data_IF_873530477698
#
_entry.id   IF_873530477698
#
_cell.length_a   1.000
_cell.length_b   1.000
_cell.length_c   1.000
_cell.angle_alpha   90.00
_cell.angle_beta   90.00
_cell.angle_gamma   90.00
#
_symmetry.space_group_name_H-M   'P 1'
#
loop_
_entity.id
_entity.type
_entity.pdbx_description
1 polymer ?
#
# COMPACT_ATOMS: atom_id res chain seq x y z
N UNK A 1 22.25 5.88 74.67
CA UNK A 1 22.48 6.52 73.39
C UNK A 1 22.64 5.48 71.79
N UNK A 2 21.67 5.20 71.36
CA UNK A 2 22.12 4.64 69.80
C UNK A 2 21.51 5.50 68.90
N UNK A 3 22.75 5.82 67.87
CA UNK A 3 22.40 6.90 66.49
C UNK A 3 22.15 5.75 65.92
N UNK A 4 21.57 6.02 64.79
CA UNK A 4 21.17 5.82 63.42
C UNK A 4 21.45 6.19 62.22
N UNK A 5 22.31 5.93 61.35
CA UNK A 5 23.06 6.65 60.56
C UNK A 5 21.85 7.03 59.97
N UNK A 6 22.33 8.02 58.69
CA UNK A 6 21.10 8.63 57.63
C UNK A 6 21.21 8.06 56.86
N UNK A 7 19.85 7.40 56.61
CA UNK A 7 19.31 6.92 55.46
C UNK A 7 19.77 7.98 53.58
N UNK A 8 20.62 7.81 52.85
CA UNK A 8 20.98 8.74 51.63
C UNK A 8 19.94 8.68 50.60
N UNK A 9 18.79 9.37 49.96
CA UNK A 9 17.57 9.10 49.49
C UNK A 9 18.83 9.86 48.12
N UNK A 10 19.34 8.85 47.17
CA UNK A 10 19.93 9.04 46.07
C UNK A 10 19.03 7.87 45.75
N UNK A 11 17.97 7.43 45.82
CA UNK A 11 16.88 6.88 44.35
C UNK A 11 17.36 7.42 43.16
N UNK A 12 18.10 6.73 42.69
CA UNK A 12 18.47 7.13 41.04
C UNK A 12 16.75 6.97 40.61
N UNK A 13 16.26 8.03 40.18
CA UNK A 13 15.72 8.61 39.48
C UNK A 13 16.21 8.63 37.76
N UNK A 14 16.64 6.83 37.82
CA UNK A 14 17.06 6.57 35.73
C UNK A 14 15.50 6.22 35.26
N UNK A 15 14.67 7.74 35.32
CA UNK A 15 13.66 7.57 33.83
C UNK A 15 14.44 7.18 32.51
N UNK A 16 14.48 5.64 32.47
CA UNK A 16 14.75 6.02 31.11
C UNK A 16 13.67 7.11 30.05
N UNK A 17 13.96 7.93 29.60
CA UNK A 17 12.95 8.47 28.65
C UNK A 17 13.00 7.38 27.60
N UNK A 18 11.98 6.91 27.59
CA UNK A 18 10.88 6.45 26.44
C UNK A 18 10.92 7.07 25.45
N UNK A 19 11.67 6.93 24.46
CA UNK A 19 12.06 8.03 23.68
C UNK A 19 10.70 7.37 22.95
N UNK A 20 9.64 8.06 22.99
CA UNK A 20 8.42 7.86 22.01
C UNK A 20 9.35 8.27 20.68
N UNK A 21 8.79 7.16 19.72
CA UNK A 21 9.17 7.26 18.17
C UNK A 21 8.85 8.30 17.66
N UNK A 22 9.78 9.37 17.34
CA UNK A 22 9.40 10.96 16.38
C UNK A 22 9.31 10.24 15.48
N UNK A 23 8.25 11.17 14.53
CA UNK A 23 8.36 10.62 12.81
C UNK A 23 9.46 10.60 12.10
N UNK A 24 10.60 11.81 12.59
CA UNK A 24 11.74 11.98 11.73
C UNK A 24 12.80 10.70 12.21
N UNK A 25 12.36 9.89 13.29
CA UNK A 25 13.48 9.09 13.80
C UNK A 25 12.71 7.69 12.90
N UNK A 26 11.21 7.61 12.78
CA UNK A 26 11.01 6.43 11.98
C UNK A 26 11.68 7.04 10.41
N UNK A 27 11.84 7.71 10.00
CA UNK A 27 11.79 8.18 8.83
C UNK A 27 13.34 7.85 8.40
N UNK A 28 14.52 8.59 9.23
CA UNK A 28 15.77 8.05 9.74
C UNK A 28 16.51 6.36 9.96
N UNK A 29 15.25 5.75 10.53
CA UNK A 29 15.45 4.10 10.52
C UNK A 29 14.97 3.73 8.90
N UNK A 30 14.45 4.16 8.25
CA UNK A 30 13.36 3.40 7.09
C UNK A 30 14.25 4.11 5.92
N UNK A 31 14.94 5.22 5.83
CA UNK A 31 15.31 5.90 4.99
C UNK A 31 16.22 4.79 3.67
N UNK A 32 16.66 3.56 4.16
CA UNK A 32 17.52 2.95 3.30
C UNK A 32 16.50 1.93 2.18
N UNK A 33 15.33 1.78 2.93
CA UNK A 33 14.02 1.19 2.29
C UNK A 33 13.76 1.90 1.00
N UNK A 34 13.64 3.36 0.69
CA UNK A 34 13.56 3.99 -0.27
C UNK A 34 14.12 3.49 -1.85
N UNK A 35 14.92 2.69 -1.59
CA UNK A 35 15.62 2.37 -2.84
C UNK A 35 14.90 1.33 -3.23
N UNK A 36 14.26 0.60 -2.89
CA UNK A 36 12.88 -0.33 -3.27
C UNK A 36 11.58 0.49 -4.28
N UNK A 37 11.51 1.95 -3.69
CA UNK A 37 10.22 2.29 -4.76
C UNK A 37 10.49 2.45 -5.75
N UNK A 38 9.68 2.65 -6.59
CA UNK A 38 9.92 2.70 -8.25
C UNK A 38 8.59 3.60 -9.04
N UNK A 39 9.62 5.10 -8.19
CA UNK A 39 8.69 6.08 -8.74
C UNK A 39 9.31 6.54 -10.23
N UNK A 40 10.48 6.11 -11.24
CA UNK A 40 10.66 6.31 -12.27
C UNK A 40 9.88 5.37 -13.01
N UNK A 41 9.49 4.23 -12.68
CA UNK A 41 8.31 2.66 -13.62
C UNK A 41 7.11 3.67 -13.94
N UNK A 42 6.73 4.46 -12.43
CA UNK A 42 5.23 4.94 -12.23
C UNK A 42 5.50 6.02 -13.31
N UNK A 43 6.70 6.71 -13.31
CA UNK A 43 6.57 7.85 -14.60
C UNK A 43 6.58 7.67 -15.53
N UNK A 44 7.09 6.53 -16.16
CA UNK A 44 7.15 6.07 -17.57
C UNK A 44 6.02 5.28 -18.03
N UNK A 45 5.13 4.50 -17.00
CA UNK A 45 3.92 4.02 -17.28
C UNK A 45 2.75 5.13 -17.60
N UNK A 46 3.00 6.32 -16.72
CA UNK A 46 1.35 7.85 -16.72
C UNK A 46 1.81 8.06 -18.40
N UNK A 47 3.42 8.18 -18.59
CA UNK A 47 3.52 8.32 -20.03
C UNK A 47 3.35 7.88 -21.52
N UNK A 48 3.44 6.58 -20.82
CA UNK A 48 2.69 5.53 -22.46
C UNK A 48 1.30 5.68 -22.68
N UNK A 49 0.36 5.66 -21.20
CA UNK A 49 -0.76 5.92 -21.41
C UNK A 49 -1.30 7.04 -22.21
N UNK A 50 -0.59 8.12 -21.99
CA UNK A 50 -1.43 9.44 -22.98
C UNK A 50 -1.53 8.72 -24.56
N UNK A 51 -0.79 7.78 -25.28
CA UNK A 51 -0.91 6.83 -26.00
C UNK A 51 -1.89 5.52 -26.52
N UNK A 52 -2.19 5.19 -25.41
CA UNK A 52 -3.16 4.16 -25.63
C UNK A 52 -4.50 4.15 -25.07
N UNK A 53 -5.40 3.73 -25.19
CA UNK A 53 -6.51 3.76 -24.80
C UNK A 53 -6.94 2.56 -23.72
N UNK A 54 -7.57 3.06 -22.73
CA UNK A 54 -7.91 2.07 -21.76
C UNK A 54 -9.29 1.95 -22.10
N UNK A 55 -9.96 0.26 -21.58
CA UNK A 55 -11.08 0.02 -21.51
C UNK A 55 -12.45 1.12 -20.86
N UNK A 56 -13.16 1.66 -21.41
CA UNK A 56 -14.23 2.27 -21.07
C UNK A 56 -15.10 2.09 -19.59
N UNK A 57 -15.44 0.36 -20.15
CA UNK A 57 -15.95 -0.02 -18.74
C UNK A 57 -15.06 -0.14 -17.22
N UNK A 58 -13.58 -0.41 -17.76
CA UNK A 58 -12.95 -0.22 -16.41
C UNK A 58 -13.11 1.28 -15.90
N UNK A 59 -12.74 2.14 -16.93
CA UNK A 59 -12.47 3.55 -16.62
C UNK A 59 -14.05 3.84 -15.54
N UNK A 60 -15.25 3.40 -16.05
CA UNK A 60 -16.39 4.13 -15.83
C UNK A 60 -16.50 3.47 -14.11
N UNK A 61 -15.63 2.25 -13.82
CA UNK A 61 -15.72 1.74 -12.64
C UNK A 61 -14.77 2.27 -11.80
N UNK A 62 -13.69 2.48 -12.56
CA UNK A 62 -12.73 3.76 -11.25
C UNK A 62 -13.33 4.81 -11.00
N UNK A 63 -13.92 5.51 -11.88
CA UNK A 63 -14.57 6.81 -11.57
C UNK A 63 -16.21 6.39 -10.54
N UNK A 64 -16.57 5.61 -10.33
CA UNK A 64 -17.47 5.53 -9.62
C UNK A 64 -17.14 4.71 -8.05
N UNK A 65 -15.86 3.94 -8.22
CA UNK A 65 -15.32 3.72 -7.08
C UNK A 65 -14.18 4.62 -6.00
N UNK A 66 -13.73 5.46 -6.27
CA UNK A 66 -12.37 6.41 -5.92
C UNK A 66 -13.43 7.12 -5.23
N UNK A 67 -14.64 8.09 -5.41
CA UNK A 67 -15.20 8.69 -4.20
C UNK A 67 -16.23 8.00 -3.28
N UNK A 68 -16.46 6.48 -3.71
CA UNK A 68 -17.30 6.14 -2.58
C UNK A 68 -16.57 6.11 -1.48
N UNK A 69 -17.37 6.11 -0.51
CA UNK A 69 -16.78 6.20 1.12
C UNK A 69 -17.07 4.74 1.85
N UNK A 70 -16.89 3.41 0.88
CA UNK A 70 -16.98 2.22 1.63
C UNK A 70 -15.27 1.89 1.64
N UNK A 71 -14.62 1.32 2.05
CA UNK A 71 -13.64 0.70 2.21
C UNK A 71 -13.68 -0.47 1.77
N UNK A 72 -13.85 -1.09 0.05
CA UNK A 72 -13.44 -2.04 -0.13
C UNK A 72 -12.34 -2.30 -1.29
N UNK A 73 -11.73 -3.27 -0.60
CA UNK A 73 -10.73 -3.65 -1.84
C UNK A 73 -11.13 -4.02 -3.60
N UNK A 74 -10.87 -3.70 -4.50
CA UNK A 74 -10.77 -4.30 -5.90
C UNK A 74 -9.50 -5.07 -6.08
N UNK A 75 -9.93 -6.13 -6.28
CA UNK A 75 -8.86 -7.27 -7.75
C UNK A 75 -9.45 -6.73 -8.85
N UNK A 76 -9.00 -6.58 -9.71
CA UNK A 76 -8.73 -6.90 -11.44
C UNK A 76 -7.93 -7.23 -12.17
N UNK A 77 -8.81 -8.52 -12.05
CA UNK A 77 -7.99 -10.21 -13.20
C UNK A 77 -8.21 -9.74 -14.87
N UNK A 78 -7.29 -9.50 -15.04
CA UNK A 78 -6.85 -9.41 -16.77
C UNK A 78 -6.99 -10.56 -17.15
N UNK A 79 -6.58 -10.83 -18.89
CA UNK A 79 -5.87 -12.01 -19.16
C UNK A 79 -4.67 -12.13 -18.96
N UNK A 80 -4.44 -13.54 -19.04
CA UNK A 80 -3.06 -14.19 -18.74
C UNK A 80 -1.90 -13.86 -19.65
N UNK A 81 -2.19 -13.86 -20.76
CA UNK A 81 -1.50 -13.49 -21.96
C UNK A 81 -1.81 -11.98 -22.26
N UNK A 82 -1.09 -10.87 -21.88
CA UNK A 82 -0.70 -9.50 -22.32
C UNK A 82 0.20 -9.25 -22.82
N UNK A 83 0.57 -8.40 -23.55
CA UNK A 83 1.48 -7.32 -24.29
C UNK A 83 2.21 -6.34 -22.85
N UNK A 84 3.38 -6.00 -22.40
CA UNK A 84 3.54 -5.15 -21.44
C UNK A 84 4.03 -3.55 -21.90
N UNK A 85 3.22 -3.12 -21.33
CA UNK A 85 2.43 -2.90 -20.42
C UNK A 85 0.91 -3.34 -20.15
N UNK A 86 0.70 -4.31 -19.73
CA UNK A 86 -1.37 -4.42 -19.87
C UNK A 86 -2.10 -3.37 -19.51
N UNK A 87 -3.25 -3.77 -19.91
CA UNK A 87 -4.12 -2.77 -19.63
C UNK A 87 -4.25 -2.04 -18.61
N UNK A 88 -4.41 -3.35 -17.46
CA UNK A 88 -4.34 -3.05 -15.81
C UNK A 88 -3.36 -2.49 -15.22
N UNK A 89 -2.12 -2.62 -15.83
CA UNK A 89 -0.84 -2.35 -15.58
C UNK A 89 -0.94 -0.64 -15.95
N UNK A 90 -1.20 -0.06 -16.72
CA UNK A 90 -2.14 1.03 -17.35
C UNK A 90 -2.60 1.77 -16.49
N UNK A 91 -4.24 0.97 -16.63
CA UNK A 91 -5.06 1.47 -15.42
C UNK A 91 -4.56 2.05 -14.00
N UNK A 92 -3.47 0.99 -13.92
CA UNK A 92 -3.22 1.31 -12.10
C UNK A 92 -2.09 2.58 -12.28
N UNK A 93 -1.66 2.37 -13.36
CA UNK A 93 -0.78 4.05 -13.08
C UNK A 93 -1.60 4.90 -13.37
N UNK A 94 -2.47 5.20 -14.09
CA UNK A 94 -3.22 5.78 -14.49
C UNK A 94 -4.56 6.40 -13.16
N UNK A 95 -5.15 5.70 -12.39
CA UNK A 95 -5.31 5.77 -11.06
C UNK A 95 -4.85 6.12 -9.73
N UNK A 96 -3.14 5.46 -9.49
CA UNK A 96 -2.33 6.01 -8.94
C UNK A 96 -2.36 8.03 -9.27
N UNK A 97 -2.21 8.09 -10.44
CA UNK A 97 -1.96 9.94 -11.03
C UNK A 97 -3.20 10.39 -10.56
N UNK A 98 -4.28 9.68 -10.83
CA UNK A 98 -5.86 10.67 -10.47
C UNK A 98 -5.78 10.70 -8.39
N UNK A 99 -5.46 9.75 -7.98
CA UNK A 99 -5.31 10.56 -6.43
C UNK A 99 -4.66 11.44 -5.91
N UNK A 100 -3.21 11.32 -6.53
CA UNK A 100 -2.25 12.85 -6.71
C UNK A 100 -2.38 13.55 -7.29
N UNK A 101 -3.68 13.94 -7.89
CA UNK A 101 -4.45 15.38 -8.32
C UNK A 101 -5.31 15.24 -7.60
N UNK A 102 -6.03 14.89 -6.74
CA UNK A 102 -7.16 14.77 -5.75
C UNK A 102 -6.86 14.82 -4.18
N UNK A 103 -5.18 15.37 -4.43
CA UNK A 103 -4.41 14.96 -3.18
C UNK A 103 -5.07 13.81 -2.19
N UNK A 104 -5.22 12.66 -2.61
CA UNK A 104 -5.44 11.73 -1.83
C UNK A 104 -3.93 10.78 -1.63
N UNK A 105 -3.87 10.52 -0.14
CA UNK A 105 -2.42 10.12 -0.25
C UNK A 105 -2.70 8.27 -0.88
N UNK A 106 -1.08 8.20 -1.73
CA UNK A 106 -1.31 6.33 -2.47
C UNK A 106 -0.12 5.89 -2.38
N UNK A 107 -0.12 4.86 -1.82
CA UNK A 107 1.17 4.03 -2.01
C UNK A 107 1.14 3.38 -2.71
N UNK A 108 2.05 2.92 -4.04
CA UNK A 108 2.11 2.01 -4.66
C UNK A 108 3.42 1.01 -5.21
N UNK A 109 3.14 -0.54 -5.87
CA UNK A 109 4.02 -0.79 -6.09
C UNK A 109 3.80 -1.83 -7.69
N UNK A 110 4.94 -2.02 -8.18
CA UNK A 110 4.31 -2.69 -9.97
C UNK A 110 5.46 -3.82 -9.48
N UNK A 111 4.75 -5.14 -9.19
CA UNK A 111 5.29 -6.49 -9.38
C UNK A 111 5.85 -6.63 -10.71
N UNK A 112 6.90 -6.96 -11.50
CA UNK A 112 7.46 -7.12 -12.87
C UNK A 112 8.17 -8.72 -12.73
N UNK A 113 8.14 -8.97 -13.66
CA UNK A 113 8.78 -10.33 -14.65
C UNK A 113 9.33 -9.89 -15.68
N UNK A 114 11.28 -9.46 -14.62
CA UNK A 114 11.91 -8.83 -15.49
C UNK A 114 12.64 -10.66 -16.36
N UNK A 115 12.00 -10.82 -17.52
CA UNK A 115 12.55 -12.20 -17.89
C UNK A 115 13.65 -11.59 -18.45
N UNK A 116 14.37 -10.42 -19.01
CA UNK A 116 15.43 -10.01 -19.39
C UNK A 116 16.78 -10.39 -18.57
N UNK A 117 16.54 -10.06 -17.25
CA UNK A 117 17.27 -10.71 -16.61
C UNK A 117 17.41 -12.01 -16.32
N UNK A 118 18.21 -12.75 -17.01
CA UNK A 118 18.20 -14.38 -17.47
C UNK A 118 18.65 -15.28 -15.75
N UNK A 119 19.31 -13.99 -14.60
CA UNK A 119 19.19 -14.35 -13.18
C UNK A 119 17.65 -14.92 -12.53
N UNK A 120 17.87 -15.81 -11.85
CA UNK A 120 16.90 -16.30 -10.61
C UNK A 120 16.15 -15.90 -9.74
N UNK A 121 15.32 -14.95 -10.17
CA UNK A 121 14.67 -13.86 -9.18
C UNK A 121 13.84 -14.76 -7.82
N UNK A 122 14.40 -14.64 -6.93
CA UNK A 122 13.50 -14.97 -5.52
C UNK A 122 12.34 -14.42 -5.19
N UNK A 123 11.50 -15.22 -5.46
CA UNK A 123 10.21 -14.68 -5.22
C UNK A 123 9.77 -13.93 -3.56
N UNK A 124 10.70 -14.48 -2.60
CA UNK A 124 10.80 -14.10 -1.38
C UNK A 124 11.44 -12.85 -1.51
N UNK A 125 12.29 -12.68 -2.15
CA UNK A 125 13.22 -11.12 -2.47
C UNK A 125 12.02 -10.15 -3.23
N UNK A 126 11.47 -10.43 -4.04
CA UNK A 126 10.50 -9.53 -5.02
C UNK A 126 9.99 -8.97 -3.82
N UNK A 127 8.87 -10.39 -3.34
CA UNK A 127 8.30 -9.98 -2.07
C UNK A 127 8.69 -8.90 -0.66
N UNK A 128 9.64 -9.59 -0.48
CA UNK A 128 10.43 -8.22 0.42
C UNK A 128 10.42 -6.81 0.31
N UNK A 129 10.94 -6.52 -0.99
CA UNK A 129 11.23 -5.80 -1.34
C UNK A 129 9.81 -4.58 -1.70
N UNK A 130 8.56 -5.46 -2.53
CA UNK A 130 7.42 -4.73 -1.99
C UNK A 130 7.10 -4.44 -0.70
N UNK A 131 7.22 -5.38 -0.04
CA UNK A 131 6.81 -4.90 1.61
C UNK A 131 7.97 -3.87 2.11
N UNK A 132 8.87 -3.61 1.34
CA UNK A 132 9.68 -2.21 2.41
C UNK A 132 9.56 -1.55 1.85
N UNK A 133 9.06 -1.49 0.15
CA UNK A 133 8.96 -0.20 -0.68
C UNK A 133 7.60 0.82 -0.03
N UNK A 134 6.33 -0.50 0.34
CA UNK A 134 5.36 -0.03 1.34
C UNK A 134 5.46 0.55 2.25
N UNK A 135 6.07 -0.03 3.24
CA UNK A 135 6.36 0.18 4.30
C UNK A 135 7.32 2.24 4.58
N UNK A 136 8.03 2.34 3.35
CA UNK A 136 8.67 3.32 3.06
C UNK A 136 7.97 4.60 2.91
N UNK A 137 7.29 4.19 1.96
CA UNK A 137 6.16 5.30 1.01
C UNK A 137 4.77 5.54 2.42
N UNK A 138 4.85 4.48 3.11
CA UNK A 138 3.71 5.32 4.39
C UNK A 138 4.66 6.08 5.18
N UNK A 139 5.88 5.28 5.65
CA UNK A 139 6.60 6.49 6.68
C UNK A 139 6.76 8.29 5.97
N UNK A 140 6.38 8.12 4.89
CA UNK A 140 6.30 9.80 4.20
C UNK A 140 5.11 10.50 4.51
N UNK A 141 4.45 9.74 4.87
CA UNK A 141 2.69 10.33 4.93
C UNK A 141 2.39 9.99 6.63
N UNK A 142 3.14 9.71 7.18
CA UNK A 142 2.32 9.40 8.34
C UNK A 142 3.23 11.03 8.91
N UNK A 143 2.06 11.53 9.98
CA UNK A 143 2.32 13.48 10.79
C UNK A 143 3.68 13.25 11.34
N UNK A 144 4.25 14.46 11.01
CA UNK A 144 4.92 14.67 11.88
C UNK A 144 5.05 14.67 13.58
N UNK A 145 3.37 15.49 13.96
CA UNK A 145 3.19 15.02 15.03
C UNK A 145 2.29 13.73 14.80
N UNK A 146 2.78 12.93 16.11
CA UNK A 146 1.73 11.27 16.17
C UNK A 146 1.17 11.53 18.03
N UNK A 147 1.29 12.87 18.53
CA UNK A 147 0.72 12.90 19.81
C UNK A 147 -0.68 12.67 20.20
N UNK A 148 -1.41 13.01 19.18
CA UNK A 148 -2.65 12.58 19.55
C UNK A 148 -3.66 10.73 19.00
N UNK A 149 -2.45 10.29 18.57
CA UNK A 149 -2.11 8.83 18.62
C UNK A 149 -1.80 8.41 20.03
N UNK A 150 -0.58 8.90 20.61
CA UNK A 150 0.14 8.24 21.62
C UNK A 150 -0.66 8.20 22.58
N UNK A 151 -1.90 8.78 23.19
CA UNK A 151 -3.04 8.67 24.30
C UNK A 151 -3.83 7.76 24.35
N UNK A 152 -3.23 6.87 23.19
CA UNK A 152 -4.05 5.06 22.99
C UNK A 152 -3.50 4.05 23.39
N UNK A 153 -3.66 3.13 24.56
CA UNK A 153 -2.70 1.93 24.85
C UNK A 153 -2.76 1.04 23.40
N UNK A 154 -3.04 1.02 22.43
CA UNK A 154 -2.92 0.21 21.24
C UNK A 154 -1.93 0.51 20.46
N UNK A 155 -1.13 1.24 21.32
CA UNK A 155 -0.02 2.09 19.46
C UNK A 155 0.99 0.41 19.11
N UNK A 156 1.17 0.13 18.14
CA UNK A 156 1.81 -0.48 17.96
C UNK A 156 3.64 0.25 17.89
N UNK A 157 4.59 -0.96 18.42
CA UNK A 157 5.68 -0.36 18.53
C UNK A 157 6.63 -0.13 17.27
N UNK A 158 6.86 0.93 17.02
CA UNK A 158 7.54 1.74 16.39
C UNK A 158 8.41 2.19 17.09
N UNK A 159 9.36 1.76 18.09
CA UNK A 159 11.10 1.78 18.30
C UNK A 159 11.40 1.58 17.20
N UNK A 160 12.98 2.74 17.59
CA UNK A 160 14.34 2.56 17.11
C UNK A 160 14.82 0.92 16.78
N UNK A 161 14.69 0.25 17.79
CA UNK A 161 15.10 -1.15 17.84
C UNK A 161 14.63 -2.20 16.63
N UNK A 162 13.49 -1.85 16.51
CA UNK A 162 12.83 -3.09 16.04
C UNK A 162 12.65 -2.49 14.52
N UNK A 163 12.25 -1.51 14.12
CA UNK A 163 13.06 -1.04 12.94
C UNK A 163 14.47 -0.83 12.45
N UNK A 164 15.23 -1.08 13.16
CA UNK A 164 16.94 -1.36 13.24
C UNK A 164 17.28 -2.76 12.84
N UNK A 165 16.56 -3.59 13.59
CA UNK A 165 16.07 -4.92 13.17
C UNK A 165 16.06 -5.77 11.66
N UNK A 166 14.80 -5.13 11.31
CA UNK A 166 15.13 -5.38 9.98
C UNK A 166 16.18 -5.23 8.57
N UNK A 167 16.37 -6.45 8.08
CA UNK A 167 17.65 -6.93 7.13
C UNK A 167 17.11 -6.89 5.90
N UNK A 168 17.80 -6.15 4.68
CA UNK A 168 17.71 -6.77 3.29
C UNK A 168 18.05 -8.37 2.91
N UNK A 169 16.96 -9.17 3.61
CA UNK A 169 17.23 -10.46 3.91
C UNK A 169 15.76 -11.41 3.63
N UNK A 170 15.47 -12.57 3.52
CA UNK A 170 14.76 -13.69 3.60
C UNK A 170 14.06 -13.73 4.94
N UNK A 171 15.02 -13.48 6.01
CA UNK A 171 14.37 -13.60 7.48
C UNK A 171 13.68 -12.35 7.85
N UNK A 172 13.56 -11.21 7.55
CA UNK A 172 13.15 -10.23 7.41
C UNK A 172 11.81 -10.27 7.28
N UNK A 173 11.41 -11.08 6.32
CA UNK A 173 9.95 -10.70 5.51
C UNK A 173 8.52 -10.99 6.48
N UNK A 174 8.99 -11.81 7.38
CA UNK A 174 7.59 -12.25 8.04
C UNK A 174 7.26 -10.82 9.14
N UNK A 175 8.62 -10.38 9.43
CA UNK A 175 9.00 -8.91 10.68
C UNK A 175 8.18 -7.81 10.19
N UNK A 176 9.09 -7.87 8.73
CA UNK A 176 8.20 -6.78 7.57
C UNK A 176 7.10 -6.58 7.48
N UNK A 177 6.19 -7.87 7.42
CA UNK A 177 4.98 -8.02 6.51
C UNK A 177 3.98 -7.49 8.03
N UNK A 178 4.33 -7.54 9.22
CA UNK A 178 3.67 -7.53 10.82
C UNK A 178 4.16 -5.96 10.56
N UNK A 179 5.18 -5.26 10.57
CA UNK A 179 5.39 -3.80 10.41
C UNK A 179 4.77 -3.33 9.20
N UNK A 180 4.35 -3.65 8.20
CA UNK A 180 3.23 -3.27 7.39
C UNK A 180 1.73 -3.15 7.83
N UNK A 181 1.40 -4.18 8.59
CA UNK A 181 -0.11 -3.79 8.90
C UNK A 181 0.09 -2.69 10.32
N UNK A 182 1.52 -2.91 11.34
CA UNK A 182 1.10 -1.93 11.94
C UNK A 182 1.49 -0.17 11.95
N UNK A 183 1.99 0.07 10.71
CA UNK A 183 2.13 1.18 9.66
C UNK A 183 1.12 1.33 9.48
N UNK A 184 0.05 0.27 8.22
CA UNK A 184 -1.09 0.89 7.93
C UNK A 184 -2.41 1.06 8.85
N UNK A 185 -2.12 0.71 10.37
CA UNK A 185 -2.88 0.76 11.28
C UNK A 185 -3.01 2.57 11.76
N UNK A 186 -2.14 3.43 11.52
CA UNK A 186 -1.47 4.45 12.26
C UNK A 186 -1.71 5.94 10.68
N UNK A 187 -1.90 5.22 9.94
CA UNK A 187 -1.98 6.20 8.50
C UNK A 187 -3.12 7.01 8.93
N UNK A 188 -3.12 8.69 9.02
CA UNK A 188 -3.92 9.72 9.60
C UNK A 188 -5.19 10.05 8.95
N UNK A 189 -5.13 9.79 7.14
CA UNK A 189 -5.65 10.16 6.57
C UNK A 189 -7.54 9.48 6.37
N UNK A 190 -8.57 10.29 6.51
CA UNK A 190 -9.31 9.87 6.27
C UNK A 190 -10.12 9.34 4.82
N UNK A 191 -9.15 9.07 4.10
CA UNK A 191 -9.11 8.28 2.99
C UNK A 191 -7.50 8.44 2.33
N UNK A 192 -7.23 6.93 2.35
CA UNK A 192 -5.60 6.52 1.88
C UNK A 192 -5.89 5.17 0.92
N UNK A 193 -4.83 5.35 -0.21
CA UNK A 193 -4.70 4.47 -1.23
C UNK A 193 -3.70 3.48 -1.50
N UNK A 194 -4.06 2.01 -1.44
CA UNK A 194 -2.85 1.25 -1.74
C UNK A 194 -2.71 0.59 -3.03
N UNK A 195 -2.32 0.67 -4.03
CA UNK A 195 -2.21 0.48 -5.40
C UNK A 195 -1.34 -0.53 -5.78
N UNK A 196 -1.54 -1.90 -6.17
CA UNK A 196 -0.50 -3.54 -6.22
C UNK A 196 -0.92 -3.82 -7.66
N UNK A 197 0.25 -3.31 -8.58
CA UNK A 197 -0.02 -4.49 -10.13
C UNK A 197 1.22 -5.79 -9.96
N UNK A 198 -0.04 -6.34 -11.26
CA UNK A 198 1.03 -7.61 -11.21
C UNK A 198 1.27 -8.86 -9.83
N UNK A 199 0.32 -8.73 -8.96
CA UNK A 199 0.42 -9.83 -7.90
C UNK A 199 0.55 -11.19 -8.36
N UNK A 200 -0.03 -11.62 -9.26
CA UNK A 200 0.13 -13.08 -9.61
C UNK A 200 1.73 -13.36 -10.17
N UNK A 201 2.51 -12.40 -9.93
CA UNK A 201 4.00 -12.34 -10.74
C UNK A 201 4.48 -13.29 -8.74
N UNK A 202 3.81 -12.93 -8.25
CA UNK A 202 4.43 -13.15 -6.64
C UNK A 202 3.39 -14.31 -6.00
N UNK A 203 2.53 -14.91 -6.21
CA UNK A 203 1.73 -15.94 -6.12
C UNK A 203 1.84 -16.71 -6.90
N UNK A 204 2.36 -18.09 -6.63
CA UNK A 204 3.56 -18.89 -6.57
C UNK A 204 3.27 -20.09 -5.72
N UNK A 205 2.70 -20.96 -6.31
CA UNK A 205 1.77 -22.63 -5.89
C UNK A 205 3.28 -23.34 -6.15
N UNK A 206 4.48 -23.58 -6.33
CA UNK A 206 5.56 -24.10 -6.33
C UNK A 206 6.33 -23.93 -5.56
N UNK A 207 6.20 -22.46 -4.58
CA UNK A 207 7.06 -22.30 -3.37
C UNK A 207 6.80 -23.09 -2.46
N UNK A 208 7.80 -22.87 -1.21
CA UNK A 208 7.67 -23.38 0.07
C UNK A 208 6.77 -22.85 1.25
N UNK A 209 6.56 -23.62 2.03
CA UNK A 209 5.18 -23.54 2.99
C UNK A 209 5.80 -22.52 3.46
N UNK A 210 6.73 -21.80 4.02
CA UNK A 210 7.10 -20.31 5.28
C UNK A 210 6.97 -19.30 3.88
N UNK A 211 7.15 -19.47 2.26
CA UNK A 211 6.93 -18.27 1.45
C UNK A 211 5.47 -18.37 1.19
N UNK A 212 4.66 -19.07 1.08
CA UNK A 212 2.92 -18.84 0.75
C UNK A 212 2.69 -18.05 2.34
N UNK A 213 2.96 -18.64 3.30
CA UNK A 213 2.73 -18.10 4.69
C UNK A 213 2.74 -16.89 4.95
N UNK A 214 3.82 -16.57 4.51
CA UNK A 214 4.00 -14.60 4.29
C UNK A 214 3.24 -14.07 3.24
N UNK A 215 3.38 -14.92 2.15
CA UNK A 215 2.60 -13.90 0.95
C UNK A 215 0.86 -14.20 1.63
N UNK A 216 0.29 -14.88 2.12
CA UNK A 216 -0.95 -15.13 2.40
C UNK A 216 -1.35 -14.20 3.82
N UNK A 217 -0.02 -13.84 4.74
CA UNK A 217 -0.01 -12.53 5.51
C UNK A 217 0.00 -11.40 4.82
N UNK A 218 0.61 -11.21 4.03
CA UNK A 218 0.68 -10.09 3.46
C UNK A 218 -0.74 -9.52 2.71
N UNK A 219 -1.12 -10.62 1.95
CA UNK A 219 -2.63 -10.78 1.51
C UNK A 219 -3.79 -10.52 2.68
N UNK A 220 -3.78 -11.16 3.87
CA UNK A 220 -4.38 -10.46 4.99
C UNK A 220 -4.58 -9.51 5.67
N UNK A 221 -2.85 -8.91 5.86
CA UNK A 221 -2.59 -7.33 6.01
C UNK A 221 -3.55 -6.44 5.51
N UNK A 222 -3.66 -6.62 4.33
CA UNK A 222 -3.88 -5.72 3.47
C UNK A 222 -5.75 -5.63 3.71
N UNK A 223 -6.24 -6.68 3.66
CA UNK A 223 -7.36 -6.77 3.91
C UNK A 223 -7.55 -6.62 5.12
N UNK A 224 -7.46 -6.69 6.26
CA UNK A 224 -8.00 -6.05 7.80
C UNK A 224 -7.42 -4.77 7.82
N UNK A 225 -6.46 -3.93 7.35
CA UNK A 225 -6.27 -2.74 7.10
C UNK A 225 -7.32 -1.86 7.13
N UNK A 226 -8.54 -2.18 6.48
CA UNK A 226 -9.61 -1.42 5.62
C UNK A 226 -10.90 -1.31 6.68
N UNK A 227 -10.37 -1.86 8.03
CA UNK A 227 -11.67 -1.49 9.17
C UNK A 227 -11.49 -0.49 10.29
N UNK A 228 -10.46 0.14 10.25
CA UNK A 228 -10.69 1.01 11.26
C UNK A 228 -12.00 2.86 10.57
N UNK A 229 -12.89 2.59 11.17
CA UNK A 229 -14.04 3.70 10.48
C UNK A 229 -13.06 4.80 11.75
N UNK A 230 -12.93 6.59 11.31
CA UNK A 230 -13.01 7.00 9.91
C UNK A 230 -12.04 6.89 9.64
N UNK A 231 -11.19 5.85 8.97
CA UNK A 231 -10.38 5.92 8.06
C UNK A 231 -10.87 5.05 6.69
N UNK A 232 -10.42 5.20 5.22
CA UNK A 232 -11.20 5.09 4.45
C UNK A 232 -9.91 4.01 3.61
N UNK A 233 -9.70 3.01 3.70
CA UNK A 233 -8.08 2.09 2.97
C UNK A 233 -8.96 1.61 1.80
N UNK A 234 -8.12 2.67 0.68
CA UNK A 234 -8.69 2.02 -0.81
C UNK A 234 -7.90 1.23 -1.19
N UNK A 235 -8.00 -0.12 -1.64
CA UNK A 235 -7.13 -1.14 -2.08
C UNK A 235 -7.48 -1.37 -3.58
N UNK A 236 -6.49 -1.10 -4.11
CA UNK A 236 -6.42 -1.84 -5.74
C UNK A 236 -5.25 -2.78 -6.31
N UNK A 237 -5.80 -3.93 -6.51
CA UNK A 237 -4.61 -4.63 -6.84
C UNK A 237 -5.10 -5.19 -8.32
N UNK A 238 -4.25 -5.40 -8.86
CA UNK A 238 -4.28 -5.90 -10.45
C UNK A 238 -3.39 -6.99 -10.75
N UNK A 239 -3.95 -7.83 -12.05
CA UNK A 239 -3.07 -9.26 -12.21
C UNK A 239 -3.72 -9.06 -14.12
N UNK A 240 -2.54 -9.60 -14.30
CA UNK A 240 -2.61 -10.60 -15.72
C UNK A 240 -2.65 -11.72 -15.35
N UNK A 241 -3.64 -12.42 -15.70
CA UNK A 241 -3.90 -14.05 -15.10
C UNK A 241 -4.44 -14.15 -13.54
N UNK A 242 -4.29 -15.10 -13.12
CA UNK A 242 -5.56 -16.09 -11.83
C UNK A 242 -3.86 -15.81 -11.02
N UNK A 243 -4.78 -15.34 -9.41
CA UNK A 243 -4.12 -15.23 -8.46
C UNK A 243 -5.18 -16.05 -7.44
N UNK A 244 -4.36 -17.53 -6.65
CA UNK A 244 -5.47 -18.30 -6.00
C UNK A 244 -5.42 -17.22 -4.55
N UNK A 245 -4.29 -16.67 -4.33
CA UNK A 245 -4.44 -15.78 -2.99
C UNK A 245 -5.42 -14.85 -2.60
N UNK A 246 -5.74 -14.26 -3.87
CA UNK A 246 -6.80 -13.08 -4.22
C UNK A 246 -8.10 -13.94 -4.42
N UNK A 247 -8.20 -14.93 -5.09
CA UNK A 247 -9.39 -16.02 -5.14
C UNK A 247 -9.83 -16.23 -3.49
N UNK A 248 -9.06 -16.45 -2.64
CA UNK A 248 -9.44 -16.74 -1.56
C UNK A 248 -9.75 -15.31 -0.74
N UNK A 249 -9.15 -14.05 -0.86
CA UNK A 249 -9.89 -13.00 -0.36
C UNK A 249 -11.47 -12.84 -0.82
N UNK A 250 -11.75 -13.06 -2.32
CA UNK A 250 -12.96 -13.14 -2.58
C UNK A 250 -13.75 -13.54 -2.00
N UNK A 251 -13.64 -14.71 -1.72
CA UNK A 251 -14.26 -15.89 -1.18
C UNK A 251 -14.61 -15.38 0.29
N UNK A 252 -13.72 -14.98 1.40
CA UNK A 252 -13.87 -14.63 2.68
C UNK A 252 -14.30 -12.85 2.25
N UNK A 253 -14.78 -12.65 1.50
CA UNK A 253 -15.83 -11.77 1.13
C UNK A 253 -15.33 -9.85 1.59
N UNK A 254 -14.40 -9.83 2.07
CA UNK A 254 -13.22 -8.67 2.04
C UNK A 254 -12.76 -7.66 0.65
N UNK A 255 -12.87 -8.42 -0.35
CA UNK A 255 -12.76 -7.80 -1.59
C UNK A 255 -13.34 -8.16 -2.77
N UNK A 256 -13.95 -7.57 -3.58
CA UNK A 256 -14.35 -7.65 -5.20
C UNK A 256 -13.62 -7.80 -5.86
N UNK A 257 -14.08 -8.82 -6.93
CA UNK A 257 -13.08 -9.31 -8.31
C UNK A 257 -13.68 -8.33 -9.59
N UNK A 258 -13.55 -7.88 -10.35
CA UNK A 258 -13.75 -7.79 -11.84
C UNK A 258 -13.04 -8.26 -12.78
N UNK A 259 -13.06 -8.76 -14.00
CA UNK A 259 -12.67 -9.60 -14.98
C UNK A 259 -12.70 -8.83 -15.88
N UNK A 260 -11.19 -8.50 -16.39
CA UNK A 260 -11.17 -7.74 -17.48
C UNK A 260 -11.02 -8.94 -19.18
N UNK A 261 -11.84 -8.20 -19.79
CA UNK A 261 -11.92 -9.19 -21.40
C UNK A 261 -11.11 -8.58 -22.20
N UNK A 262 -10.20 -9.61 -23.05
CA UNK A 262 -9.99 -9.17 -24.17
C UNK A 262 -10.75 -9.16 -24.92
N UNK A 263 -10.48 -7.48 -25.22
CA UNK A 263 -11.41 -7.23 -26.57
C UNK A 263 -10.56 -7.45 -27.40
N UNK A 264 -11.72 -7.88 -28.86
CA UNK A 264 -11.42 -7.66 -30.00
C UNK A 264 -12.04 -6.53 -30.29
N UNK A 265 -10.72 -5.85 -31.42
CA UNK A 265 -10.56 -3.94 -31.77
C UNK A 265 -12.20 -3.47 -31.83
N UNK A 266 -13.28 -3.41 -31.98
CA UNK A 266 -14.02 -3.14 -32.65
C UNK A 266 -14.72 -1.97 -31.68
N UNK A 267 -15.08 -1.79 -30.51
CA UNK A 267 -15.65 -1.07 -29.35
C UNK A 267 -15.07 -0.51 -28.37
N UNK A 268 -13.68 -0.01 -28.78
CA UNK A 268 -13.09 0.77 -27.15
C UNK A 268 -13.51 2.14 -27.28
N UNK A 269 -14.80 2.32 -25.98
CA UNK A 269 -14.81 4.04 -26.42
C UNK A 269 -13.47 4.90 -25.50
N UNK A 270 -13.23 5.59 -26.59
CA UNK A 270 -11.60 6.46 -26.21
C UNK A 270 -12.51 7.64 -25.20
N UNK A 271 -12.71 7.36 -23.96
CA UNK A 271 -13.17 8.27 -23.12
C UNK A 271 -11.61 8.93 -22.83
N UNK A 272 -11.46 10.59 -23.03
CA UNK A 272 -10.39 10.93 -22.38
C UNK A 272 -10.56 11.18 -20.91
N UNK A 273 -9.49 9.83 -20.81
CA UNK A 273 -9.66 9.93 -18.81
C UNK A 273 -8.85 11.76 -18.22
N UNK A 274 -8.77 12.28 -19.21
CA UNK A 274 -8.12 13.55 -18.72
C UNK A 274 -9.10 14.88 -18.31
N UNK A 275 -10.34 14.22 -19.35
CA UNK A 275 -11.47 15.13 -19.15
C UNK A 275 -12.60 14.82 -18.00
N UNK A 276 -12.81 13.27 -18.04
CA UNK A 276 -13.11 12.36 -17.08
C UNK A 276 -12.69 13.10 -15.58
N UNK A 277 -11.38 13.20 -15.44
CA UNK A 277 -10.18 13.26 -14.10
C UNK A 277 -10.52 14.90 -14.08
N UNK A 278 -11.55 16.09 -14.92
CA UNK A 278 -11.75 17.44 -14.57
C UNK A 278 -12.89 17.10 -13.88
N UNK A 279 -13.85 16.26 -14.34
CA UNK A 279 -15.06 16.13 -13.96
C UNK A 279 -15.14 15.55 -12.26
N UNK A 280 -13.91 14.82 -12.18
CA UNK A 280 -13.81 14.36 -10.81
C UNK A 280 -13.38 15.59 -9.93
N UNK A 281 -12.71 16.25 -10.40
CA UNK A 281 -11.66 17.48 -9.92
C UNK A 281 -13.04 18.53 -9.13
N UNK A 282 -14.01 18.77 -10.27
CA UNK A 282 -15.38 19.48 -10.39
C UNK A 282 -16.20 18.60 -8.88
N UNK A 283 -16.37 17.40 -8.56
CA UNK A 283 -17.56 16.73 -7.88
C UNK A 283 -16.75 16.65 -6.26
N UNK A 284 -15.23 16.14 -6.54
CA UNK A 284 -14.28 16.35 -4.88
C UNK A 284 -14.09 18.21 -4.58
N UNK A 285 -14.73 19.12 -5.12
CA UNK A 285 -14.34 20.23 -5.04
C UNK A 285 -15.61 21.04 -4.88
N UNK A 286 -16.97 20.24 -5.24
CA UNK A 286 -18.70 20.38 -4.50
C UNK A 286 -18.52 19.66 -3.10
N UNK A 287 -17.95 18.58 -3.07
CA UNK A 287 -18.13 17.81 -1.47
C UNK A 287 -17.52 18.73 -1.07
N UNK A 288 -16.19 18.87 -1.20
CA UNK A 288 -15.27 19.78 0.19
C UNK A 288 -15.97 21.28 0.29
N UNK A 289 -16.49 21.66 -0.37
CA UNK A 289 -17.85 22.45 0.65
C UNK A 289 -18.82 22.15 1.40
N UNK A 290 -19.31 20.72 1.54
CA UNK A 290 -20.00 20.30 2.38
C UNK A 290 -19.32 19.66 3.97
N UNK A 291 -17.83 19.67 3.28
CA UNK A 291 -16.67 19.13 4.94
C UNK A 291 -16.24 20.37 5.40
N UNK A 292 -16.06 21.47 5.10
CA UNK A 292 -15.41 22.65 5.53
C UNK A 292 -16.26 23.37 7.01
N UNK A 293 -16.84 22.75 8.00
CA UNK A 293 -16.70 23.17 8.95
C UNK A 293 -17.20 21.87 10.29
N UNK A 294 -16.51 21.65 11.07
CA UNK A 294 -17.16 21.30 12.19
C UNK A 294 -15.53 20.01 12.66
#
# INVERSE_FOLDING_TARGET
MSARPPENPALSDMQGEHDEPSTQTIQECLAWMGRYTQPDRVANLVERNRYLSIDGNLLLHLIQWMPSLFPKAQWIEGPAVTTEPSQNTLATAMLITAFKRVQIPVISYFCCNDQRNHAPVSYGTELLNMVFALIYQISTIIPEDLSSWLDSEDIPDLSASRLNSLQPDLQSLPAAIELLGDMLAIVPSSVFACCIDGLQFLDKEDEGEGYKACFQQFVKVLGYAQTGYPRVLKIWLSTDGHSGSLQDAVEERWMQTRKTVCENQDESLRIDMIQSLEQLDMMYMIDGLVFGDH
#
